data_IF_505779676315
#
_entry.id   IF_505779676315
#
_cell.length_a   1.000
_cell.length_b   1.000
_cell.length_c   1.000
_cell.angle_alpha   90.00
_cell.angle_beta   90.00
_cell.angle_gamma   90.00
#
_symmetry.space_group_name_H-M   'P 1'
#
loop_
_entity.id
_entity.type
_entity.pdbx_description
1 polymer ?
#
# COMPACT_ATOMS: atom_id res chain seq x y z
N UNK A 1 -24.19 66.82 13.93
CA UNK A 1 -23.30 66.06 14.75
C UNK A 1 -23.74 64.84 15.63
N UNK A 2 -23.55 63.64 14.77
CA UNK A 2 -24.68 62.64 14.87
C UNK A 2 -23.30 61.70 15.70
N UNK A 3 -23.75 60.52 16.57
CA UNK A 3 -23.69 59.70 17.14
C UNK A 3 -22.59 58.75 16.51
N UNK A 4 -21.26 58.37 16.98
CA UNK A 4 -21.15 56.96 16.10
C UNK A 4 -20.57 56.39 17.86
N UNK A 5 -21.52 55.64 18.49
CA UNK A 5 -21.11 54.85 19.49
C UNK A 5 -21.72 53.04 19.12
N UNK A 6 -20.62 52.27 19.07
CA UNK A 6 -21.46 50.92 19.27
C UNK A 6 -20.49 50.49 18.46
N UNK A 7 -18.71 50.63 18.42
CA UNK A 7 -17.71 49.28 18.24
C UNK A 7 -18.05 48.66 19.65
N UNK A 8 -18.51 47.58 19.71
CA UNK A 8 -18.82 46.37 20.59
C UNK A 8 -17.18 46.08 20.50
N UNK A 9 -16.38 45.56 21.52
CA UNK A 9 -14.98 44.76 21.55
C UNK A 9 -15.03 43.82 21.35
N UNK A 10 -14.73 43.21 19.70
CA UNK A 10 -14.90 42.05 19.63
C UNK A 10 -13.62 41.07 20.45
N UNK A 11 -14.10 39.84 21.04
CA UNK A 11 -12.87 39.16 22.11
C UNK A 11 -11.83 39.13 21.41
N UNK A 12 -10.50 39.33 22.16
CA UNK A 12 -9.25 38.69 21.44
C UNK A 12 -9.28 37.49 21.12
N UNK A 13 -9.82 36.65 21.77
CA UNK A 13 -9.40 34.65 20.79
C UNK A 13 -10.29 35.00 20.03
N UNK A 14 -11.53 36.08 19.11
CA UNK A 14 -12.27 35.65 17.73
C UNK A 14 -11.38 36.13 16.83
N UNK A 15 -10.63 37.14 17.42
CA UNK A 15 -9.38 37.45 16.13
C UNK A 15 -8.19 36.71 16.04
N UNK A 16 -8.07 35.95 17.02
CA UNK A 16 -6.59 34.96 17.07
C UNK A 16 -7.15 33.95 16.78
N UNK A 17 -8.25 33.49 16.69
CA UNK A 17 -9.13 31.96 15.77
C UNK A 17 -9.26 32.50 14.53
N UNK A 18 -9.06 33.70 13.67
CA UNK A 18 -9.29 34.06 12.73
C UNK A 18 -8.43 34.65 11.93
N UNK A 19 -7.30 35.14 12.67
CA UNK A 19 -5.38 35.10 12.12
C UNK A 19 -4.99 33.81 12.07
N UNK A 20 -5.26 32.90 12.94
CA UNK A 20 -5.09 31.58 12.94
C UNK A 20 -5.27 30.82 11.54
N UNK A 21 -6.72 30.62 11.30
CA UNK A 21 -7.33 30.34 10.33
C UNK A 21 -6.94 31.04 9.34
N UNK A 22 -6.49 32.09 9.17
CA UNK A 22 -5.69 32.65 7.61
C UNK A 22 -4.62 32.61 7.57
N UNK A 23 -3.45 32.11 8.35
CA UNK A 23 -2.38 31.82 8.64
C UNK A 23 -2.02 30.08 7.84
N UNK A 24 -3.21 29.38 8.96
CA UNK A 24 -3.13 28.28 8.21
C UNK A 24 -3.46 27.67 6.63
N UNK A 25 -4.22 28.95 6.14
CA UNK A 25 -4.82 28.84 4.62
C UNK A 25 -3.73 29.35 3.92
N UNK A 26 -3.06 30.59 4.01
CA UNK A 26 -1.44 31.00 3.32
C UNK A 26 -0.85 30.09 3.43
N UNK A 27 -0.41 29.20 4.45
CA UNK A 27 0.66 28.17 4.52
C UNK A 27 0.27 26.73 3.82
N UNK A 28 -1.18 26.79 3.23
CA UNK A 28 -1.43 25.85 2.65
C UNK A 28 -1.49 26.10 1.40
N UNK A 29 -1.74 27.72 1.06
CA UNK A 29 -2.02 28.30 -0.47
C UNK A 29 -0.73 28.50 -1.25
N UNK A 30 0.84 28.49 -0.24
CA UNK A 30 2.13 28.50 -0.71
C UNK A 30 2.63 27.59 -1.37
N UNK A 31 2.55 26.84 -2.55
CA UNK A 31 3.23 26.05 -3.23
C UNK A 31 5.06 26.07 -3.45
N UNK A 32 5.98 25.08 -2.92
CA UNK A 32 7.01 25.21 -3.42
C UNK A 32 7.16 24.63 -4.85
N UNK A 33 7.59 26.16 -5.58
CA UNK A 33 7.67 25.56 -6.94
C UNK A 33 8.90 24.81 -7.42
N UNK A 34 10.05 25.22 -6.30
CA UNK A 34 10.72 23.78 -6.81
C UNK A 34 11.08 22.35 -6.22
N UNK A 35 9.66 22.20 -6.04
CA UNK A 35 9.61 20.44 -5.76
C UNK A 35 8.39 19.63 -6.60
N UNK A 36 8.05 20.74 -7.24
CA UNK A 36 6.62 20.41 -8.05
C UNK A 36 7.70 19.96 -9.74
N UNK A 37 8.89 20.52 -9.76
CA UNK A 37 9.31 20.03 -11.12
C UNK A 37 10.41 18.91 -11.27
N UNK A 38 10.86 18.59 -10.46
CA UNK A 38 11.64 17.24 -9.87
C UNK A 38 10.85 16.10 -9.81
N UNK A 39 9.37 16.24 -9.23
CA UNK A 39 8.25 15.09 -9.11
C UNK A 39 7.75 14.56 -10.40
N UNK A 40 7.51 15.58 -11.33
CA UNK A 40 6.59 15.25 -12.50
C UNK A 40 7.93 14.70 -13.79
N UNK A 41 9.10 14.75 -13.58
CA UNK A 41 9.92 13.70 -14.62
C UNK A 41 9.91 12.65 -14.34
N UNK A 42 9.65 11.86 -12.86
CA UNK A 42 9.90 10.80 -12.39
C UNK A 42 8.52 9.93 -12.37
N UNK A 43 7.39 10.62 -11.70
CA UNK A 43 6.40 9.67 -11.59
C UNK A 43 5.14 10.76 -12.59
N UNK A 44 4.57 9.21 -13.76
CA UNK A 44 3.68 10.41 -14.56
C UNK A 44 2.58 11.04 -13.82
N UNK A 45 2.02 11.74 -14.24
CA UNK A 45 1.41 13.55 -14.11
C UNK A 45 0.64 13.19 -12.40
N UNK A 46 0.49 14.54 -12.18
CA UNK A 46 -0.80 13.87 -10.76
C UNK A 46 -2.12 14.02 -11.06
N UNK A 47 -2.36 13.74 -12.28
CA UNK A 47 -3.78 13.40 -12.27
C UNK A 47 -3.77 11.80 -11.92
N UNK A 48 -2.70 11.27 -12.15
CA UNK A 48 -3.01 9.36 -11.92
C UNK A 48 -3.05 9.26 -10.36
N UNK A 49 -2.36 10.40 -9.33
CA UNK A 49 -2.41 10.41 -7.81
C UNK A 49 -3.75 11.07 -7.45
N UNK A 50 -4.86 11.22 -7.89
CA UNK A 50 -6.04 11.92 -7.62
C UNK A 50 -7.11 10.93 -8.00
N UNK A 51 -6.69 9.68 -8.56
CA UNK A 51 -7.87 8.91 -8.83
C UNK A 51 -8.08 7.66 -7.33
N UNK A 52 -8.72 7.66 -6.67
CA UNK A 52 -9.20 6.69 -5.71
C UNK A 52 -8.13 6.23 -4.41
N UNK A 53 -8.24 7.48 -3.34
CA UNK A 53 -6.85 6.80 -2.48
C UNK A 53 -6.33 5.62 -2.60
N UNK A 54 -4.92 5.72 -2.74
CA UNK A 54 -4.05 4.56 -2.97
C UNK A 54 -3.83 4.21 -1.59
N UNK A 55 -4.30 2.76 -1.12
CA UNK A 55 -4.42 2.29 0.48
C UNK A 55 -3.05 2.81 0.72
N UNK A 56 -2.99 3.34 2.14
CA UNK A 56 -2.04 4.14 2.76
C UNK A 56 -1.76 3.70 4.27
N UNK A 57 -0.84 3.53 4.87
CA UNK A 57 -0.64 2.76 6.02
C UNK A 57 -1.82 3.88 7.15
N UNK A 58 -1.58 4.81 7.04
CA UNK A 58 -2.93 5.83 7.23
C UNK A 58 -4.48 5.71 7.30
N UNK A 59 -4.69 4.88 6.42
CA UNK A 59 -6.33 4.23 6.06
C UNK A 59 -6.25 3.06 6.94
N UNK A 60 -5.27 2.05 6.67
CA UNK A 60 -5.15 0.54 7.42
C UNK A 60 -5.29 0.06 8.44
N UNK A 61 -4.51 1.71 9.16
CA UNK A 61 -4.34 1.84 10.99
C UNK A 61 -5.69 1.61 11.40
N UNK A 62 -6.82 2.74 10.56
CA UNK A 62 -7.92 3.04 10.85
C UNK A 62 -8.94 2.10 10.72
N UNK A 63 -9.20 1.10 9.49
CA UNK A 63 -9.55 0.06 9.77
C UNK A 63 -8.93 -1.12 10.33
N UNK A 64 -8.29 -1.22 11.14
CA UNK A 64 -7.76 -1.99 12.04
C UNK A 64 -8.38 -1.77 13.75
N UNK A 65 -8.02 -0.45 13.67
CA UNK A 65 -8.78 -0.04 15.08
C UNK A 65 -10.41 -0.23 14.71
N UNK A 66 -10.67 0.18 13.63
CA UNK A 66 -12.14 0.06 13.70
C UNK A 66 -12.26 -1.55 13.79
N UNK A 67 -11.89 -2.18 13.34
CA UNK A 67 -11.95 -3.54 13.07
C UNK A 67 -11.90 -4.28 14.67
N UNK A 68 -10.89 -3.75 15.78
CA UNK A 68 -10.56 -4.49 17.02
C UNK A 68 -11.92 -3.80 17.84
N UNK A 69 -12.18 -2.48 17.64
CA UNK A 69 -13.45 -1.67 18.42
C UNK A 69 -14.88 -2.44 18.02
N UNK A 70 -14.94 -2.70 16.73
CA UNK A 70 -16.24 -3.45 16.51
C UNK A 70 -16.68 -4.68 16.70
N UNK A 71 -15.14 -5.99 16.99
CA UNK A 71 -15.40 -7.08 17.42
C UNK A 71 -14.96 -7.39 18.52
N UNK A 72 -14.39 -6.11 19.57
CA UNK A 72 -14.06 -6.25 20.74
C UNK A 72 -13.04 -7.03 21.02
N UNK A 73 -12.18 -7.73 20.18
CA UNK A 73 -10.95 -7.86 19.60
C UNK A 73 -9.86 -8.24 18.60
N UNK A 74 -9.01 -8.04 18.39
CA UNK A 74 -7.67 -7.99 17.34
C UNK A 74 -8.13 -9.37 16.88
N UNK A 75 -7.67 -9.20 15.54
CA UNK A 75 -7.75 -10.58 14.59
C UNK A 75 -6.73 -11.47 14.91
N UNK A 76 -6.88 -12.80 14.81
CA UNK A 76 -5.96 -13.61 15.08
C UNK A 76 -4.56 -13.91 14.12
N UNK A 77 -4.85 -13.10 13.15
CA UNK A 77 -4.08 -13.12 11.99
C UNK A 77 -4.10 -11.63 11.38
N UNK A 78 -2.57 -11.15 11.43
CA UNK A 78 -2.57 -9.93 10.19
C UNK A 78 -1.63 -9.99 9.53
N UNK A 79 -2.02 -9.95 8.40
CA UNK A 79 -1.91 -10.08 7.27
C UNK A 79 -0.58 -8.45 7.03
N UNK A 80 0.59 -8.53 6.77
CA UNK A 80 1.18 -7.34 6.28
C UNK A 80 1.85 -7.76 4.89
N UNK A 81 2.38 -6.39 4.48
CA UNK A 81 2.41 -6.27 2.79
C UNK A 81 2.82 -5.37 2.06
N UNK A 82 2.86 -5.56 0.69
CA UNK A 82 2.93 -4.72 -0.47
C UNK A 82 1.70 -4.66 -0.92
N UNK A 83 1.70 -3.91 -2.24
CA UNK A 83 0.17 -4.22 -2.75
C UNK A 83 0.16 -5.42 -3.59
N UNK A 84 1.27 -6.58 -3.76
CA UNK A 84 0.87 -7.81 -3.85
C UNK A 84 0.16 -8.94 -2.89
N UNK A 85 0.22 -8.22 -1.65
CA UNK A 85 -0.33 -8.78 -0.23
C UNK A 85 -2.00 -7.93 -0.55
N UNK A 86 -2.33 -7.39 -1.33
CA UNK A 86 -3.69 -6.83 -0.85
C UNK A 86 -4.59 -7.36 -1.39
N UNK A 87 -4.27 -8.66 -2.05
CA UNK A 87 -5.79 -9.38 -2.62
C UNK A 87 -5.96 -10.58 -1.71
N UNK A 88 -5.07 -11.02 -0.68
CA UNK A 88 -5.10 -12.04 0.46
C UNK A 88 -6.76 -11.89 0.90
N UNK A 89 -7.70 -11.97 0.54
CA UNK A 89 -9.09 -12.70 1.37
C UNK A 89 -9.28 -13.26 2.64
N UNK A 90 -9.15 -12.55 4.14
CA UNK A 90 -9.59 -12.84 5.19
C UNK A 90 -10.47 -13.57 5.53
N UNK A 91 -11.56 -13.75 4.40
CA UNK A 91 -12.42 -14.55 4.40
C UNK A 91 -12.13 -16.31 4.24
N UNK A 92 -10.89 -16.37 3.24
CA UNK A 92 -10.66 -17.62 2.44
C UNK A 92 -9.58 -18.03 3.69
N UNK A 93 -9.11 -17.25 4.51
CA UNK A 93 -8.16 -17.48 5.75
C UNK A 93 -8.97 -18.05 7.06
N UNK A 94 -10.22 -17.64 7.19
CA UNK A 94 -11.15 -17.91 7.74
C UNK A 94 -11.53 -19.74 7.53
N UNK A 95 -11.82 -19.74 6.30
CA UNK A 95 -12.70 -20.59 5.83
C UNK A 95 -11.77 -21.69 5.75
N UNK A 96 -10.42 -21.52 5.36
CA UNK A 96 -9.30 -22.73 5.32
C UNK A 96 -8.79 -23.00 6.78
N UNK A 97 -8.67 -21.72 7.81
CA UNK A 97 -7.92 -22.33 9.07
C UNK A 97 -8.68 -22.14 10.26
N UNK A 98 -9.91 -21.89 10.06
CA UNK A 98 -11.07 -21.07 11.28
C UNK A 98 -10.40 -19.89 11.68
N UNK A 99 -9.22 -19.44 11.45
CA UNK A 99 -8.72 -17.94 12.45
C UNK A 99 -9.22 -16.83 11.47
N UNK A 100 -9.07 -15.74 12.79
CA UNK A 100 -9.57 -14.78 11.93
C UNK A 100 -8.81 -13.70 11.66
N UNK A 101 -8.76 -13.08 10.26
CA UNK A 101 -7.89 -12.66 9.82
C UNK A 101 -8.15 -10.83 9.61
N UNK A 102 -6.99 -9.79 9.76
CA UNK A 102 -6.91 -8.42 9.21
C UNK A 102 -5.58 -8.30 8.12
N UNK A 103 -6.40 -7.58 6.68
CA UNK A 103 -5.34 -7.72 5.97
C UNK A 103 -5.16 -5.93 5.77
N UNK A 104 -3.66 -6.07 6.22
CA UNK A 104 -2.93 -4.81 6.42
C UNK A 104 -2.15 -4.38 5.08
N UNK A 105 -1.96 -5.16 3.91
CA UNK A 105 -1.10 -4.44 2.73
C UNK A 105 -1.56 -3.24 2.05
N UNK A 106 -0.56 -2.65 2.50
CA UNK A 106 -0.41 -1.17 1.19
C UNK A 106 0.48 -1.14 0.13
N UNK A 107 0.10 0.10 -0.35
CA UNK A 107 0.63 -0.24 -1.76
C UNK A 107 2.20 -0.33 -1.98
N UNK A 108 3.17 0.20 -1.32
CA UNK A 108 4.41 0.59 -1.26
C UNK A 108 4.67 -0.88 -0.51
N UNK A 109 4.75 -0.75 0.96
CA UNK A 109 4.53 -1.96 2.14
C UNK A 109 6.07 -2.02 2.18
N UNK A 110 6.52 -0.34 2.52
CA UNK A 110 8.29 -0.78 2.64
C UNK A 110 8.37 -1.39 4.39
N UNK A 111 9.65 -1.94 4.22
CA UNK A 111 9.49 -2.59 5.66
C UNK A 111 9.33 -2.03 6.57
N UNK A 112 9.68 -0.49 6.97
CA UNK A 112 9.28 0.51 8.05
C UNK A 112 7.82 0.38 8.76
N UNK A 113 6.98 0.91 7.28
CA UNK A 113 5.75 0.88 7.34
C UNK A 113 4.94 -0.90 7.83
N UNK A 114 5.25 -1.57 7.60
CA UNK A 114 5.32 -3.00 7.77
C UNK A 114 5.57 -3.13 9.36
N UNK A 115 6.70 -2.56 10.30
CA UNK A 115 7.04 -2.54 11.37
C UNK A 115 5.86 -1.60 12.33
N UNK A 116 6.13 -0.40 11.71
CA UNK A 116 4.99 0.92 12.34
C UNK A 116 3.56 -0.08 12.01
N UNK A 117 3.22 -1.09 11.31
CA UNK A 117 2.14 -1.58 11.94
C UNK A 117 1.79 -2.59 12.84
N UNK A 118 2.51 -3.31 12.85
CA UNK A 118 3.13 -4.60 13.54
C UNK A 118 3.08 -3.91 15.14
N UNK A 119 3.65 -2.90 15.45
CA UNK A 119 4.15 -2.58 16.29
C UNK A 119 2.48 -1.28 16.80
N UNK A 120 1.44 -0.52 15.80
CA UNK A 120 0.43 -0.12 15.83
C UNK A 120 -0.25 -1.73 16.27
N UNK A 121 -0.35 -2.12 16.03
CA UNK A 121 -1.07 -3.62 16.11
C UNK A 121 -0.73 -4.06 17.94
N UNK A 122 0.21 -4.56 18.57
CA UNK A 122 0.42 -4.66 20.04
C UNK A 122 -0.24 -3.19 20.99
N UNK A 123 0.26 -1.68 20.45
CA UNK A 123 -0.34 -0.73 21.04
C UNK A 123 -1.77 -0.98 21.37
N UNK A 124 -2.38 -1.25 19.83
CA UNK A 124 -3.98 -1.18 20.27
C UNK A 124 -4.57 -1.91 20.94
N UNK A 125 -3.72 -3.60 21.18
CA UNK A 125 -4.20 -4.85 22.09
C UNK A 125 -3.25 -5.43 22.55
N UNK A 126 -2.41 -4.60 23.41
CA UNK A 126 -1.36 -5.44 24.67
C UNK A 126 -1.81 -7.00 24.93
N UNK A 127 -0.86 -7.11 24.90
CA UNK A 127 -0.93 -8.99 24.98
C UNK A 127 -1.55 -9.66 24.42
N UNK A 128 -2.43 -9.20 23.45
CA UNK A 128 -3.34 -10.19 22.85
C UNK A 128 -2.49 -9.75 20.93
N UNK A 129 -1.46 -9.80 20.52
CA UNK A 129 -0.91 -9.27 19.82
C UNK A 129 -1.58 -10.38 18.33
N UNK A 130 -1.67 -10.08 17.09
CA UNK A 130 -2.13 -11.09 16.27
C UNK A 130 -0.58 -12.03 15.41
N UNK A 131 -0.98 -12.83 15.33
CA UNK A 131 -0.03 -13.73 14.66
C UNK A 131 0.66 -12.24 13.14
N UNK A 132 2.07 -11.94 12.77
CA UNK A 132 1.90 -11.21 11.51
C UNK A 132 2.42 -13.07 10.17
N UNK A 133 1.53 -12.41 9.58
CA UNK A 133 1.89 -13.31 8.11
C UNK A 133 2.16 -11.99 7.10
N UNK A 134 3.83 -12.26 7.16
CA UNK A 134 4.00 -10.69 6.23
C UNK A 134 4.25 -11.26 4.42
N UNK A 135 3.95 -10.91 3.79
CA UNK A 135 3.82 -10.76 2.10
C UNK A 135 4.67 -9.86 1.99
N UNK A 136 6.36 -10.19 1.84
CA UNK A 136 7.48 -9.71 1.82
C UNK A 136 7.80 -9.29 0.36
N UNK A 137 8.08 -8.18 -0.05
CA UNK A 137 8.84 -7.78 -1.64
C UNK A 137 9.75 -7.46 -1.21
N UNK A 138 10.95 -8.47 -2.16
CA UNK A 138 12.59 -8.20 -1.39
C UNK A 138 12.91 -7.08 -2.02
N UNK A 139 12.30 -6.30 -2.93
CA UNK A 139 12.71 -5.09 -3.51
C UNK A 139 12.01 -3.96 -2.46
N UNK A 140 11.59 -4.60 -1.57
CA UNK A 140 11.53 -3.66 -0.21
C UNK A 140 12.42 -3.66 0.94
N UNK A 141 13.48 -4.58 0.19
CA UNK A 141 14.86 -4.11 0.64
C UNK A 141 15.89 -3.22 0.35
N UNK A 142 15.57 -2.63 -0.88
CA UNK A 142 16.35 -1.23 -1.69
C UNK A 142 16.08 0.14 -0.85
N UNK A 143 16.82 0.62 -2.26
CA UNK A 143 17.01 2.42 -2.13
C UNK A 143 15.81 2.93 -2.05
N UNK A 144 14.84 2.50 -2.79
CA UNK A 144 13.70 3.03 -3.22
C UNK A 144 12.45 3.06 -2.08
N UNK A 145 12.41 1.91 -1.30
CA UNK A 145 11.39 1.55 -0.34
C UNK A 145 11.25 2.70 0.79
N UNK A 146 12.75 3.12 0.77
CA UNK A 146 13.16 4.34 2.31
C UNK A 146 11.93 5.45 1.93
N UNK A 147 11.44 5.76 1.13
CA UNK A 147 10.52 7.05 0.15
C UNK A 147 10.08 8.03 1.55
N UNK A 148 9.84 9.43 1.49
CA UNK A 148 9.99 10.16 2.16
C UNK A 148 8.71 10.13 3.06
N UNK A 149 7.32 9.44 2.52
CA UNK A 149 6.18 9.16 3.60
C UNK A 149 6.19 8.31 4.45
N UNK A 150 6.87 7.85 5.10
CA UNK A 150 7.57 7.15 6.05
C UNK A 150 8.17 8.17 7.11
N UNK A 151 9.14 8.93 6.90
CA UNK A 151 9.56 10.15 7.49
C UNK A 151 8.48 10.53 7.75
N UNK A 152 7.69 11.11 7.51
CA UNK A 152 6.86 12.06 7.88
C UNK A 152 5.81 11.17 8.58
N UNK A 153 5.47 9.96 8.52
CA UNK A 153 4.58 9.08 9.32
C UNK A 153 5.63 8.79 10.58
N UNK A 154 6.66 8.54 10.91
CA UNK A 154 7.33 8.15 11.71
C UNK A 154 7.97 9.58 12.75
N UNK A 155 7.68 10.86 11.94
CA UNK A 155 7.97 12.34 13.41
C UNK A 155 6.33 12.07 13.79
N UNK A 156 5.30 11.82 13.04
CA UNK A 156 3.91 11.36 13.59
C UNK A 156 3.80 10.16 14.99
N UNK A 157 4.95 9.58 14.39
CA UNK A 157 4.80 8.12 15.38
C UNK A 157 5.20 8.88 16.64
N UNK A 158 6.80 9.07 16.94
CA UNK A 158 7.23 9.96 17.59
C UNK A 158 6.21 11.03 18.28
N UNK A 159 5.19 11.56 18.17
CA UNK A 159 4.52 12.41 18.32
C UNK A 159 3.48 11.88 18.68
N UNK A 160 2.92 10.66 18.44
CA UNK A 160 1.66 10.10 19.05
C UNK A 160 2.11 9.41 20.12
N UNK A 161 3.61 8.70 20.10
CA UNK A 161 4.19 8.35 21.25
C UNK A 161 4.58 9.00 22.69
N UNK A 162 4.86 10.31 22.17
CA UNK A 162 4.92 11.05 22.92
C UNK A 162 3.79 11.93 23.67
N UNK A 163 2.30 12.16 23.06
CA UNK A 163 1.53 12.71 23.00
C UNK A 163 0.29 11.67 23.77
N UNK A 164 0.62 10.49 24.19
CA UNK A 164 -0.28 9.28 24.48
C UNK A 164 -0.07 8.72 25.76
N UNK A 165 0.60 9.15 26.87
CA UNK A 165 0.83 7.91 27.65
C UNK A 165 -0.53 7.04 28.36
N UNK A 166 -1.54 7.65 28.26
CA UNK A 166 -3.07 7.14 28.82
C UNK A 166 -4.28 7.60 28.29
N UNK A 167 -5.08 7.50 26.58
CA UNK A 167 -6.12 7.82 26.60
C UNK A 167 -7.27 9.12 26.30
N UNK A 168 -6.05 10.42 26.59
CA UNK A 168 -6.89 11.41 26.74
C UNK A 168 -6.06 12.23 25.39
N UNK A 169 -6.97 12.21 24.07
CA UNK A 169 -6.39 13.26 23.56
C UNK A 169 -5.90 12.89 22.03
N UNK A 170 -6.32 12.51 21.54
CA UNK A 170 -6.08 11.93 19.95
C UNK A 170 -6.54 13.42 19.12
N UNK A 171 -5.68 14.61 19.64
CA UNK A 171 -5.48 15.84 18.78
C UNK A 171 -4.89 15.94 17.64
N UNK A 172 -3.47 15.34 17.98
CA UNK A 172 -2.94 14.95 16.99
C UNK A 172 -3.24 14.06 15.83
N UNK A 173 -3.95 13.02 16.01
CA UNK A 173 -4.41 12.02 15.01
C UNK A 173 -5.33 12.82 14.26
N UNK A 174 -6.51 13.47 15.02
CA UNK A 174 -7.54 14.62 14.58
C UNK A 174 -7.33 15.52 13.28
N UNK A 175 -5.85 16.23 13.82
CA UNK A 175 -5.03 17.25 13.24
C UNK A 175 -4.77 16.81 11.83
N UNK A 176 -3.90 15.62 11.74
CA UNK A 176 -3.39 14.45 10.34
C UNK A 176 -4.85 14.24 9.86
N UNK A 177 -5.56 13.65 10.54
CA UNK A 177 -7.12 13.45 9.61
C UNK A 177 -7.87 15.38 9.04
N UNK A 178 -8.01 15.74 10.00
CA UNK A 178 -8.08 17.31 9.15
C UNK A 178 -7.25 17.95 8.26
N UNK A 179 -5.79 18.01 8.50
CA UNK A 179 -5.20 17.88 7.05
C UNK A 179 -4.84 17.41 5.67
N UNK A 180 -5.29 15.41 5.85
CA UNK A 180 -5.69 14.55 5.07
C UNK A 180 -7.61 15.12 4.17
N UNK A 181 -8.28 15.77 4.81
CA UNK A 181 -9.59 15.87 4.75
C UNK A 181 -9.60 17.23 4.07
N UNK A 182 -9.09 18.16 4.49
CA UNK A 182 -8.52 19.01 3.81
C UNK A 182 -8.05 19.02 2.57
N UNK A 183 -6.91 18.22 2.63
CA UNK A 183 -6.44 18.06 1.01
C UNK A 183 -6.97 17.81 0.48
N UNK A 184 -7.98 16.46 0.19
CA UNK A 184 -9.02 15.87 -0.12
C UNK A 184 -10.09 16.42 -0.65
N UNK A 185 -10.57 17.62 0.18
CA UNK A 185 -11.18 18.75 -0.43
C UNK A 185 -11.27 19.84 -0.96
N UNK A 186 -9.33 19.96 -0.79
CA UNK A 186 -9.26 21.43 -1.91
C UNK A 186 -8.30 20.75 -3.62
N UNK A 187 -8.37 19.40 -3.43
CA UNK A 187 -7.89 18.83 -5.09
C UNK A 187 -9.42 18.29 -5.76
N UNK A 188 -10.33 18.83 -5.43
CA UNK A 188 -11.59 18.69 -6.27
C UNK A 188 -11.87 17.66 -6.80
N UNK A 189 -13.21 16.95 -5.96
CA UNK A 189 -13.44 15.92 -6.89
C UNK A 189 -14.44 15.59 -7.14
N UNK A 190 -15.03 16.82 -7.93
CA UNK A 190 -16.02 17.29 -8.86
C UNK A 190 -15.98 16.35 -10.42
N UNK A 191 -16.76 15.54 -10.48
CA UNK A 191 -16.62 14.68 -12.02
C UNK A 191 -16.29 13.14 -11.83
N UNK A 192 -15.42 12.83 -10.83
CA UNK A 192 -15.25 11.11 -11.26
C UNK A 192 -15.86 10.84 -10.57
N UNK A 193 -16.29 9.10 -11.47
CA UNK A 193 -17.18 8.10 -11.00
C UNK A 193 -16.43 7.29 -9.49
N UNK A 194 -16.85 7.72 -8.16
CA UNK A 194 -16.23 7.04 -7.19
C UNK A 194 -15.72 5.74 -7.04
N UNK A 195 -14.17 5.93 -7.53
CA UNK A 195 -13.02 4.45 -7.57
C UNK A 195 -12.87 4.92 -5.69
N UNK A 196 -13.68 4.99 -4.88
CA UNK A 196 -13.52 4.12 -3.68
C UNK A 196 -12.78 2.78 -3.72
N UNK A 197 -11.50 2.78 -3.02
CA UNK A 197 -10.98 1.46 -2.86
C UNK A 197 -11.91 0.93 -2.00
N UNK A 198 -12.74 -0.28 -2.36
CA UNK A 198 -13.53 -0.46 -1.25
C UNK A 198 -12.76 -1.28 -0.29
N UNK A 199 -11.98 -0.90 0.48
CA UNK A 199 -11.68 -1.56 1.56
C UNK A 199 -12.96 -2.53 2.22
N UNK A 200 -12.84 -3.27 2.72
CA UNK A 200 -13.59 -4.05 3.37
C UNK A 200 -13.48 -4.14 4.88
N UNK A 201 -14.84 -4.09 5.61
CA UNK A 201 -14.03 -4.05 7.10
C UNK A 201 -13.09 -5.06 7.72
N UNK A 202 -12.74 -5.62 7.01
CA UNK A 202 -11.20 -7.03 6.92
C UNK A 202 -10.10 -6.37 6.56
N UNK A 203 -10.37 -5.17 5.86
CA UNK A 203 -8.92 -4.51 5.56
C UNK A 203 -8.79 -5.21 3.95
N UNK A 204 -9.49 -5.98 3.75
CA UNK A 204 -8.88 -6.22 2.17
C UNK A 204 -9.68 -5.43 1.19
N UNK A 205 -8.83 -5.50 0.17
CA UNK A 205 -8.55 -4.27 -0.86
C UNK A 205 -9.15 -4.82 -2.26
N UNK A 206 -10.27 -4.71 -2.68
CA UNK A 206 -10.69 -5.09 -3.95
C UNK A 206 -10.02 -3.83 -4.64
N UNK A 207 -9.03 -4.41 -5.76
CA UNK A 207 -8.91 -3.62 -6.72
C UNK A 207 -9.94 -3.74 -7.90
N UNK A 208 -10.13 -2.49 -7.81
CA UNK A 208 -11.49 -2.36 -8.68
C UNK A 208 -11.29 -2.27 -10.00
N UNK A 209 -10.11 -1.25 -9.80
CA UNK A 209 -9.29 -1.26 -11.13
C UNK A 209 -8.75 -2.47 -12.28
N UNK A 210 -7.85 -3.24 -11.68
CA UNK A 210 -6.96 -4.28 -12.26
C UNK A 210 -8.50 -5.44 -12.49
N UNK A 211 -9.38 -5.44 -11.47
CA UNK A 211 -10.88 -6.46 -11.79
C UNK A 211 -11.44 -5.44 -13.26
N UNK A 212 -11.70 -4.30 -13.27
CA UNK A 212 -12.47 -3.43 -14.29
C UNK A 212 -11.69 -3.63 -15.48
N UNK A 213 -10.11 -3.68 -15.09
CA UNK A 213 -9.79 -3.76 -16.49
C UNK A 213 -9.98 -5.14 -17.05
N UNK A 214 -9.83 -5.85 -16.29
CA UNK A 214 -9.73 -7.94 -16.73
C UNK A 214 -11.11 -7.78 -17.25
N UNK A 215 -12.47 -7.45 -16.66
CA UNK A 215 -13.71 -7.31 -17.07
C UNK A 215 -13.89 -7.05 -18.50
N UNK A 216 -13.23 -5.58 -19.11
CA UNK A 216 -13.94 -5.00 -20.49
C UNK A 216 -12.67 -5.59 -21.17
N UNK A 217 -11.95 -6.97 -20.89
CA UNK A 217 -10.86 -7.39 -21.93
C UNK A 217 -9.47 -6.35 -22.43
N UNK A 218 -8.84 -6.10 -21.01
CA UNK A 218 -7.88 -4.76 -21.10
C UNK A 218 -6.83 -6.44 -22.06
N UNK A 219 -6.07 -6.08 -22.92
CA UNK A 219 -4.89 -6.88 -23.05
C UNK A 219 -3.40 -6.76 -21.52
N UNK A 220 -3.99 -7.45 -20.80
CA UNK A 220 -2.88 -7.43 -19.87
C UNK A 220 -1.75 -8.14 -20.30
N UNK A 221 -1.36 -9.14 -21.47
CA UNK A 221 -0.45 -9.27 -21.93
C UNK A 221 0.96 -7.90 -22.29
N UNK A 222 0.10 -6.93 -22.98
CA UNK A 222 0.76 -5.79 -22.89
C UNK A 222 0.89 -5.12 -21.93
N UNK A 223 0.27 -4.52 -20.87
CA UNK A 223 0.32 -4.32 -19.63
C UNK A 223 1.31 -4.97 -18.75
N UNK A 224 1.50 -6.49 -18.55
CA UNK A 224 2.89 -7.06 -18.18
C UNK A 224 3.60 -6.45 -18.84
N UNK A 225 4.06 -6.86 -20.34
CA UNK A 225 5.47 -6.64 -20.98
C UNK A 225 5.69 -5.80 -20.53
N UNK A 226 4.70 -3.90 -21.03
CA UNK A 226 5.56 -2.92 -19.88
C UNK A 226 5.89 -3.14 -19.19
N UNK A 227 5.36 -3.22 -18.03
CA UNK A 227 5.46 -3.49 -16.35
C UNK A 227 6.86 -4.17 -16.45
N UNK A 228 6.91 -5.23 -17.19
CA UNK A 228 8.35 -5.98 -16.77
C UNK A 228 9.70 -5.14 -17.35
N UNK A 229 9.45 -4.39 -18.31
CA UNK A 229 10.40 -3.13 -18.68
C UNK A 229 10.97 -2.37 -17.97
N UNK A 230 9.50 -1.62 -17.12
CA UNK A 230 10.06 -1.01 -16.11
C UNK A 230 10.97 -1.82 -15.38
N UNK A 231 10.60 -2.73 -14.68
CA UNK A 231 11.24 -3.63 -13.62
C UNK A 231 12.54 -4.02 -14.42
N UNK A 232 12.66 -4.35 -15.43
CA UNK A 232 14.01 -5.02 -15.61
C UNK A 232 15.09 -3.20 -16.03
N UNK A 233 14.70 -2.44 -16.08
CA UNK A 233 15.68 -1.30 -15.98
C UNK A 233 16.10 -0.78 -14.48
N UNK A 234 14.79 -1.60 -13.43
CA UNK A 234 15.29 -1.02 -12.06
C UNK A 234 15.95 -2.11 -11.67
N UNK A 235 16.24 -3.32 -12.07
CA UNK A 235 17.24 -4.38 -11.69
C UNK A 235 18.28 -4.57 -12.22
N UNK A 236 18.64 -3.55 -13.33
CA UNK A 236 19.81 -3.40 -14.13
C UNK A 236 21.00 -2.58 -13.10
N UNK A 237 22.61 -3.32 -12.94
CA UNK A 237 23.11 -2.29 -12.52
C UNK A 237 23.55 -1.00 -12.33
N UNK A 238 23.39 -0.23 -11.50
CA UNK A 238 23.05 1.07 -11.14
C UNK A 238 21.42 1.59 -11.23
N UNK A 239 20.74 0.71 -11.24
CA UNK A 239 19.16 0.65 -11.48
C UNK A 239 18.43 0.91 -9.79
N UNK A 240 19.22 0.55 -9.16
CA UNK A 240 18.26 0.84 -7.51
C UNK A 240 18.29 -0.21 -6.78
N UNK A 241 18.31 -1.72 -7.20
CA UNK A 241 17.93 -2.89 -6.51
C UNK A 241 18.92 -3.65 -6.78
N UNK A 242 20.35 -3.20 -7.20
CA UNK A 242 21.84 -3.82 -7.19
C UNK A 242 22.57 -3.97 -5.53
N UNK A 243 21.91 -3.64 -4.18
CA UNK A 243 22.32 -3.79 -3.26
C UNK A 243 20.78 -3.70 -2.16
N UNK A 244 20.86 -4.18 -1.34
CA UNK A 244 20.07 -3.90 0.07
C UNK A 244 20.40 -3.07 0.75
N UNK A 245 19.67 -2.56 1.35
CA UNK A 245 20.10 -1.31 2.34
C UNK A 245 20.31 -1.14 3.18
N UNK A 246 20.92 -0.41 4.48
CA UNK A 246 20.67 -0.75 5.94
C UNK A 246 19.59 -0.49 6.46
N UNK A 247 18.89 0.39 6.26
CA UNK A 247 17.57 0.97 7.14
C UNK A 247 16.79 -0.12 6.83
N UNK A 248 15.48 -0.34 5.21
CA UNK A 248 15.19 -1.08 5.37
C UNK A 248 15.10 -2.79 6.16
N UNK A 249 16.69 -2.99 5.91
CA UNK A 249 16.88 -4.42 6.56
C UNK A 249 16.78 -4.11 8.36
N UNK A 250 17.59 -3.05 8.76
CA UNK A 250 16.99 -2.34 10.10
C UNK A 250 15.75 -2.88 10.58
N UNK A 251 14.43 -2.23 10.03
CA UNK A 251 12.96 -2.01 10.14
C UNK A 251 12.72 -3.82 10.05
N UNK A 252 12.77 -4.37 9.06
CA UNK A 252 12.81 -5.84 8.62
C UNK A 252 13.43 -7.05 10.06
N UNK A 253 14.52 -6.33 10.47
CA UNK A 253 14.94 -7.13 11.99
C UNK A 253 14.44 -6.23 13.21
N UNK A 254 13.82 -4.96 13.19
CA UNK A 254 13.28 -4.91 14.16
C UNK A 254 11.65 -5.08 14.64
N UNK A 255 11.23 -5.58 13.09
CA UNK A 255 9.76 -5.93 12.93
C UNK A 255 9.55 -7.76 13.37
N UNK A 256 10.66 -8.53 13.13
CA UNK A 256 10.65 -9.74 13.45
C UNK A 256 11.20 -10.01 15.13
N UNK A 257 11.94 -9.33 15.73
CA UNK A 257 12.24 -9.10 16.71
C UNK A 257 10.98 -8.47 17.93
N UNK A 258 10.44 -7.28 17.34
CA UNK A 258 9.22 -7.03 17.84
C UNK A 258 7.81 -8.46 18.05
N UNK A 259 7.70 -9.06 17.12
CA UNK A 259 6.93 -10.06 17.00
C UNK A 259 7.64 -11.23 18.17
N UNK A 260 8.75 -11.81 17.86
CA UNK A 260 9.38 -12.52 19.08
C UNK A 260 9.13 -12.17 20.42
N UNK A 261 9.28 -11.01 20.38
CA UNK A 261 9.11 -10.08 21.58
C UNK A 261 7.86 -10.54 22.87
N UNK A 262 6.41 -10.73 21.80
CA UNK A 262 5.58 -10.95 22.29
C UNK A 262 5.07 -12.61 21.99
N UNK A 263 5.87 -13.62 21.81
CA UNK A 263 6.21 -14.93 21.52
C UNK A 263 5.09 -15.07 19.99
N UNK A 264 5.55 -14.56 19.30
CA UNK A 264 5.02 -14.68 18.37
C UNK A 264 6.07 -15.08 16.72
N UNK A 265 6.45 -16.11 16.54
CA UNK A 265 7.13 -16.78 15.37
C UNK A 265 6.62 -16.13 13.87
N UNK A 266 6.71 -15.40 13.20
CA UNK A 266 6.15 -14.74 12.06
C UNK A 266 6.12 -15.94 10.59
N UNK A 267 5.64 -15.29 10.06
CA UNK A 267 5.50 -16.00 8.89
C UNK A 267 5.51 -15.43 8.05
N UNK A 268 6.54 -15.51 7.19
CA UNK A 268 7.40 -14.64 5.76
C UNK A 268 6.78 -15.17 4.57
N UNK A 269 6.52 -15.04 3.92
CA UNK A 269 6.40 -14.96 2.22
C UNK A 269 7.09 -14.15 1.68
N UNK A 270 7.91 -14.85 0.68
CA UNK A 270 8.29 -14.03 -0.84
C UNK A 270 7.21 -14.12 -1.53
N UNK A 271 7.19 -12.75 -2.08
CA UNK A 271 5.77 -12.70 -2.67
C UNK A 271 6.14 -13.35 -4.23
N UNK A 272 4.86 -13.64 -4.56
CA UNK A 272 4.42 -14.38 -6.07
C UNK A 272 4.74 -13.43 -6.69
N UNK A 273 5.50 -13.75 -8.13
CA UNK A 273 5.91 -12.86 -9.29
C UNK A 273 5.67 -13.81 -10.72
N UNK A 274 4.77 -13.22 -11.97
CA UNK A 274 4.16 -13.80 -12.93
C UNK A 274 6.02 -14.76 -13.37
N UNK A 275 5.68 -15.78 -14.18
CA UNK A 275 7.08 -16.38 -14.69
C UNK A 275 7.59 -15.77 -15.37
N UNK A 276 7.22 -14.83 -16.69
CA UNK A 276 7.52 -14.15 -17.84
C UNK A 276 8.48 -12.88 -16.61
N UNK A 277 8.09 -12.57 -15.57
CA UNK A 277 9.03 -11.55 -14.74
C UNK A 277 9.68 -12.42 -13.95
N UNK A 278 9.68 -13.11 -13.57
CA UNK A 278 11.09 -14.07 -13.09
C UNK A 278 12.23 -14.17 -14.08
N UNK A 279 11.77 -14.70 -15.24
CA UNK A 279 12.67 -15.53 -16.37
C UNK A 279 13.46 -13.85 -16.92
N UNK A 280 12.62 -12.94 -17.36
CA UNK A 280 13.20 -11.30 -17.85
C UNK A 280 14.00 -10.85 -16.77
N UNK A 281 13.25 -10.84 -15.86
CA UNK A 281 13.96 -9.48 -14.74
C UNK A 281 15.27 -10.19 -14.22
N UNK A 282 14.56 -11.63 -14.07
CA UNK A 282 15.97 -12.70 -12.91
C UNK A 282 17.51 -12.35 -14.23
N UNK A 283 17.36 -12.31 -15.33
CA UNK A 283 18.61 -12.36 -16.11
C UNK A 283 18.75 -10.31 -15.36
N UNK A 284 18.13 -9.67 -15.36
CA UNK A 284 18.35 -7.81 -15.60
C UNK A 284 19.30 -8.22 -14.00
N UNK A 285 19.41 -8.57 -13.42
CA UNK A 285 19.50 -8.50 -12.08
C UNK A 285 18.53 -8.87 -10.56
N UNK A 286 17.86 -9.41 -10.73
CA UNK A 286 16.52 -9.63 -10.02
C UNK A 286 17.22 -11.00 -9.04
N UNK A 287 17.56 -11.91 -9.89
CA UNK A 287 18.03 -13.17 -9.67
C UNK A 287 19.31 -12.90 -8.08
N UNK A 288 20.49 -12.15 -8.44
CA UNK A 288 21.52 -11.63 -7.85
C UNK A 288 20.75 -10.96 -6.49
N UNK A 289 19.85 -9.85 -6.68
CA UNK A 289 18.94 -9.21 -5.82
C UNK A 289 18.27 -9.60 -4.57
N UNK A 290 17.51 -11.26 -4.99
CA UNK A 290 16.91 -12.73 -4.61
C UNK A 290 17.31 -13.20 -3.56
N UNK A 291 18.92 -13.28 -4.29
CA UNK A 291 19.81 -14.33 -3.11
C UNK A 291 20.36 -13.20 -1.99
N UNK A 292 20.60 -12.18 -2.40
CA UNK A 292 21.20 -11.37 -1.72
C UNK A 292 19.97 -11.09 -0.19
N UNK A 293 18.32 -11.25 -0.50
CA UNK A 293 17.57 -11.13 0.49
C UNK A 293 17.29 -12.51 0.91
N UNK A 294 17.66 -13.53 0.23
CA UNK A 294 17.55 -14.84 1.12
C UNK A 294 18.79 -14.75 1.92
N UNK A 295 19.70 -14.26 1.60
CA UNK A 295 21.31 -14.35 2.48
C UNK A 295 21.00 -13.30 4.12
N UNK A 296 20.54 -12.45 3.65
CA UNK A 296 19.95 -11.61 4.95
C UNK A 296 19.12 -12.32 5.48
N UNK A 297 17.72 -13.06 5.13
CA UNK A 297 17.03 -13.66 6.12
C UNK A 297 18.10 -14.77 6.61
N UNK A 298 19.14 -15.24 5.71
CA UNK A 298 19.66 -16.86 6.64
C UNK A 298 20.59 -16.54 7.69
N UNK A 299 21.00 -15.25 7.71
CA UNK A 299 21.71 -14.47 8.71
C UNK A 299 20.46 -13.93 10.09
N UNK A 300 19.94 -14.03 9.55
CA UNK A 300 19.11 -13.09 10.33
C UNK A 300 18.03 -14.19 11.47
N UNK A 301 17.98 -15.65 10.86
CA UNK A 301 17.58 -17.01 11.53
C UNK A 301 18.26 -17.42 12.46
N UNK A 302 20.05 -16.78 12.44
CA UNK A 302 20.70 -17.44 13.47
C UNK A 302 20.38 -16.79 14.97
N UNK A 303 19.63 -15.62 14.90
CA UNK A 303 18.92 -14.67 16.12
C UNK A 303 17.71 -14.67 16.75
N UNK A 304 16.51 -15.16 15.30
CA UNK A 304 15.50 -14.72 15.71
C UNK A 304 14.64 -15.70 15.15
N UNK A 305 13.24 -15.96 15.41
CA UNK A 305 12.25 -17.18 14.86
C UNK A 305 11.47 -16.38 13.97
N UNK A 306 11.34 -17.20 12.81
CA UNK A 306 10.30 -16.90 11.94
C UNK A 306 10.08 -17.75 11.32
N UNK A 307 9.40 -18.33 10.29
CA UNK A 307 8.77 -19.00 9.13
C UNK A 307 9.22 -18.48 7.46
N UNK A 308 10.08 -18.98 6.83
CA UNK A 308 10.08 -18.23 5.38
C UNK A 308 10.38 -19.04 4.35
N UNK A 309 9.00 -18.87 3.51
CA UNK A 309 8.49 -19.58 2.24
C UNK A 309 8.65 -18.75 1.28
N UNK A 310 9.58 -18.98 -0.19
CA UNK A 310 9.27 -17.97 -1.23
C UNK A 310 8.61 -18.67 -1.73
N UNK A 311 7.32 -18.26 -2.27
CA UNK A 311 6.41 -18.44 -3.21
C UNK A 311 6.61 -17.39 -4.36
N UNK A 312 7.89 -16.54 -4.78
CA UNK A 312 8.73 -16.31 -5.83
C UNK A 312 7.56 -16.86 -7.09
N UNK A 313 7.87 -17.66 -7.41
CA UNK A 313 7.98 -19.28 -8.37
C UNK A 313 6.16 -19.45 -8.10
N UNK A 314 4.80 -19.45 -8.97
CA UNK A 314 3.84 -19.89 -9.01
C UNK A 314 3.28 -21.51 -8.57
N UNK A 315 4.18 -22.28 -8.90
CA UNK A 315 4.80 -23.70 -8.95
C UNK A 315 4.38 -24.00 -7.30
N UNK A 316 5.15 -22.67 -6.68
CA UNK A 316 5.72 -23.32 -5.16
C UNK A 316 4.01 -23.40 -4.23
N UNK A 317 3.06 -22.93 -5.18
CA UNK A 317 1.73 -22.27 -4.06
C UNK A 317 0.66 -23.55 -4.96
N UNK A 318 0.67 -23.82 -6.12
CA UNK A 318 0.15 -24.64 -7.03
C UNK A 318 -0.36 -23.69 -8.19
N UNK A 319 0.37 -22.08 -8.10
CA UNK A 319 -0.54 -21.46 -9.37
C UNK A 319 0.13 -21.74 -10.46
N UNK A 320 0.07 -20.64 -11.63
CA UNK A 320 0.59 -20.93 -12.53
C UNK A 320 0.26 -19.34 -13.42
N UNK A 321 1.09 -18.67 -14.66
CA UNK A 321 0.95 -17.03 -15.29
C UNK A 321 -0.14 -16.73 -15.47
N UNK A 322 -1.61 -17.73 -15.70
CA UNK A 322 -2.93 -17.01 -15.87
C UNK A 322 -3.29 -16.91 -14.56
N UNK A 323 -2.95 -16.96 -13.52
CA UNK A 323 -2.81 -16.70 -12.04
C UNK A 323 -2.83 -14.85 -11.57
N UNK A 324 -2.16 -14.38 -12.44
CA UNK A 324 -2.08 -12.76 -12.62
C UNK A 324 -2.69 -12.14 -13.59
N UNK A 325 -2.91 -10.79 -12.59
CA UNK A 325 -3.12 -9.10 -13.64
C UNK A 325 -1.91 -9.18 -14.61
N UNK A 326 -1.12 -8.65 -14.26
CA UNK A 326 0.30 -8.50 -15.00
C UNK A 326 1.58 -9.06 -14.08
N UNK A 327 2.22 -8.71 -13.92
CA UNK A 327 3.57 -8.99 -13.35
C UNK A 327 4.06 -9.39 -11.89
N UNK A 328 2.88 -8.87 -10.97
CA UNK A 328 2.78 -9.06 -9.72
C UNK A 328 2.03 -9.07 -8.95
N UNK A 329 0.77 -8.81 -9.59
CA UNK A 329 -0.77 -8.61 -8.31
C UNK A 329 -1.76 -10.23 -9.15
N UNK A 330 -2.04 -10.54 -8.18
CA UNK A 330 -2.72 -11.63 -7.87
C UNK A 330 -3.96 -11.30 -8.75
N UNK A 331 -4.84 -12.58 -9.22
CA UNK A 331 -5.72 -12.60 -9.58
C UNK A 331 -6.77 -13.23 -7.93
N UNK A 332 -8.01 -13.14 -8.24
CA UNK A 332 -8.67 -13.57 -6.96
C UNK A 332 -8.51 -15.29 -6.75
N UNK A 333 -8.61 -16.03 -7.69
CA UNK A 333 -8.29 -17.59 -8.02
C UNK A 333 -6.54 -18.09 -7.38
N UNK A 334 -5.47 -16.86 -7.64
CA UNK A 334 -3.99 -17.41 -7.49
C UNK A 334 -4.01 -16.74 -5.72
N UNK A 335 -4.67 -15.58 -5.33
CA UNK A 335 -4.86 -15.14 -4.34
C UNK A 335 -5.13 -16.55 -3.25
N UNK A 336 -6.23 -16.96 -3.39
CA UNK A 336 -7.13 -17.89 -2.64
C UNK A 336 -5.86 -19.34 -2.92
N UNK A 337 -5.02 -19.67 -3.67
CA UNK A 337 -4.24 -20.84 -3.41
C UNK A 337 -3.36 -20.30 -2.81
N UNK A 338 -2.43 -18.92 -2.90
CA UNK A 338 -1.65 -18.51 -1.63
C UNK A 338 -2.15 -18.72 -0.52
N UNK A 339 -3.28 -18.43 -0.08
CA UNK A 339 -3.57 -18.27 1.58
C UNK A 339 -4.05 -19.69 1.80
N UNK A 340 -4.43 -21.21 0.82
CA UNK A 340 -4.77 -22.41 0.83
C UNK A 340 -3.14 -22.63 1.28
N UNK A 341 -2.27 -22.50 0.44
CA UNK A 341 -0.56 -22.95 0.48
C UNK A 341 0.12 -23.20 1.65
N UNK A 342 -0.49 -21.54 2.80
CA UNK A 342 0.03 -20.85 3.82
C UNK A 342 -0.66 -22.07 5.05
N UNK A 343 -1.87 -22.15 4.89
CA UNK A 343 -2.32 -23.25 5.53
C UNK A 343 -1.62 -24.39 5.68
N UNK A 344 -1.59 -24.62 4.42
CA UNK A 344 -0.73 -26.55 4.42
C UNK A 344 0.18 -26.96 5.22
N UNK A 345 1.13 -25.35 5.52
CA UNK A 345 2.25 -25.47 6.49
C UNK A 345 2.03 -24.94 7.70
N UNK A 346 0.92 -24.77 7.78
CA UNK A 346 0.49 -24.36 9.71
C UNK A 346 0.43 -22.94 9.61
N UNK A 347 0.61 -21.74 8.43
CA UNK A 347 1.54 -20.15 8.41
C UNK A 347 0.48 -19.62 9.14
N UNK A 348 -0.88 -20.38 9.42
CA UNK A 348 -1.89 -19.49 10.19
C UNK A 348 -2.19 -19.50 11.61
N UNK A 349 -1.78 -20.86 11.85
CA UNK A 349 -1.81 -21.53 13.49
C UNK A 349 -1.02 -20.74 14.56
N UNK A 350 -1.26 -19.91 15.44
CA UNK A 350 -0.38 -19.41 16.32
C UNK A 350 -1.25 -20.27 17.42
N UNK A 351 -0.63 -21.74 17.69
CA UNK A 351 -0.54 -22.48 19.16
C UNK A 351 1.28 -22.00 19.42
N UNK A 352 1.01 -21.27 20.62
CA UNK A 352 2.02 -20.70 20.86
C UNK A 352 2.72 -21.55 21.87
N UNK A 353 2.15 -22.55 22.26
CA UNK A 353 2.70 -24.19 23.18
C UNK A 353 3.34 -25.28 22.14
N UNK A 354 2.69 -24.91 20.78
CA UNK A 354 3.63 -25.93 19.45
C UNK A 354 4.55 -24.80 19.58
N UNK A 355 5.78 -25.91 19.92
CA UNK A 355 6.55 -24.82 19.21
C UNK A 355 6.74 -25.25 17.70
N UNK A 356 6.94 -24.19 16.49
CA UNK A 356 6.96 -24.33 15.19
C UNK A 356 7.99 -25.51 15.07
N UNK A 357 7.80 -26.69 14.49
CA UNK A 357 8.71 -27.93 14.37
C UNK A 357 9.35 -27.38 12.95
N UNK A 358 9.29 -26.23 12.57
CA UNK A 358 9.65 -25.48 11.82
C UNK A 358 11.25 -24.54 11.58
N UNK A 359 12.39 -25.74 10.94
CA UNK A 359 13.23 -25.05 11.31
C UNK A 359 13.97 -23.79 10.40
N UNK A 360 13.88 -23.14 11.23
CA UNK A 360 14.12 -21.52 10.69
C UNK A 360 15.27 -21.59 9.25
N UNK A 361 16.39 -22.10 9.72
CA UNK A 361 17.42 -22.75 8.88
C UNK A 361 17.05 -23.67 7.82
N UNK A 362 16.44 -24.35 7.97
CA UNK A 362 16.14 -25.37 6.97
C UNK A 362 15.21 -24.41 6.06
N UNK A 363 14.00 -23.90 6.52
CA UNK A 363 13.10 -23.41 5.34
C UNK A 363 13.97 -22.19 4.28
N UNK A 364 15.20 -21.65 5.05
CA UNK A 364 16.24 -20.60 4.05
C UNK A 364 17.17 -21.64 3.52
N UNK A 365 17.37 -22.85 4.06
CA UNK A 365 17.93 -23.47 2.74
C UNK A 365 17.49 -23.82 2.20
N UNK A 366 15.90 -24.32 1.77
CA UNK A 366 15.28 -24.45 1.17
C UNK A 366 15.20 -23.78 0.16
N UNK A 367 14.64 -22.64 0.25
CA UNK A 367 14.34 -21.21 -0.30
C UNK A 367 15.84 -20.91 -1.14
N UNK A 368 17.00 -21.25 -0.77
CA UNK A 368 18.25 -20.77 -1.07
C UNK A 368 18.57 -22.12 -2.16
N UNK A 369 18.06 -23.35 -2.05
CA UNK A 369 18.15 -24.58 -2.95
C UNK A 369 17.41 -24.79 -4.40
N UNK A 370 16.37 -23.63 -4.24
CA UNK A 370 15.21 -23.33 -5.24
C UNK A 370 16.12 -22.64 -5.94
N UNK A 371 16.89 -21.61 -5.82
CA UNK A 371 17.03 -20.43 -7.01
C UNK A 371 18.44 -20.97 -7.37
N UNK A 372 18.74 -22.06 -7.25
CA UNK A 372 19.84 -22.26 -8.20
C UNK A 372 19.52 -22.96 -10.01
N UNK A 373 18.43 -22.68 -9.85
CA UNK A 373 17.67 -24.24 -10.91
C UNK A 373 17.21 -23.01 -12.37
N UNK A 374 17.45 -21.87 -12.31
CA UNK A 374 16.91 -21.01 -13.42
C UNK A 374 17.73 -19.85 -14.31
N UNK A 375 19.43 -20.29 -14.32
CA UNK A 375 20.44 -19.33 -15.08
C UNK A 375 20.19 -19.37 -16.46
N UNK A 376 19.94 -20.46 -16.75
CA UNK A 376 20.01 -20.59 -18.03
C UNK A 376 19.15 -20.00 -19.48
N UNK A 377 18.53 -18.30 -18.53
CA UNK A 377 17.60 -17.87 -19.88
C UNK A 377 18.51 -16.92 -20.84
N UNK A 378 18.56 -17.29 -21.61
CA UNK A 378 19.56 -16.65 -23.14
C UNK A 378 19.48 -15.17 -23.38
N UNK A 379 20.16 -14.53 -23.50
CA UNK A 379 20.37 -12.93 -23.92
C UNK A 379 19.81 -12.12 -24.86
N UNK A 380 19.49 -13.21 -25.74
CA UNK A 380 18.66 -13.13 -27.22
C UNK A 380 17.32 -12.90 -26.83
N UNK A 381 16.94 -12.99 -25.93
CA UNK A 381 14.87 -13.09 -25.80
C UNK A 381 14.87 -11.88 -25.24
N UNK A 382 15.64 -10.87 -24.48
CA UNK A 382 15.64 -9.70 -23.75
C UNK A 382 15.68 -8.67 -24.93
N UNK A 383 15.77 -8.52 -26.24
CA UNK A 383 15.92 -7.92 -27.46
C UNK A 383 14.65 -8.36 -28.36
N UNK A 384 13.82 -9.03 -27.81
CA UNK A 384 12.76 -9.94 -28.56
C UNK A 384 11.34 -9.53 -27.72
N UNK A 385 11.29 -9.00 -26.95
CA UNK A 385 10.05 -8.31 -26.78
C UNK A 385 9.66 -6.96 -27.14
N UNK A 386 8.71 -7.21 -28.07
CA UNK A 386 8.42 -5.48 -28.77
C UNK A 386 8.63 -4.12 -27.88
N UNK A 387 9.20 -3.24 -28.21
CA UNK A 387 9.24 -2.21 -27.83
C UNK A 387 7.80 -1.78 -27.92
N UNK A 388 7.30 -2.17 -26.60
CA UNK A 388 5.56 -1.09 -26.48
C UNK A 388 5.67 0.28 -26.49
N UNK A 389 6.19 1.15 -27.69
CA UNK A 389 6.25 2.35 -27.44
C UNK A 389 5.33 3.09 -26.29
N UNK A 390 5.14 3.56 -25.26
CA UNK A 390 4.79 4.37 -23.89
C UNK A 390 3.88 4.73 -24.89
N UNK A 391 3.76 6.00 -26.09
CA UNK A 391 2.80 6.84 -26.92
C UNK A 391 1.68 5.94 -27.64
N UNK A 392 2.04 4.27 -27.39
CA UNK A 392 1.06 3.80 -28.31
C UNK A 392 -0.07 3.14 -27.16
N UNK A 393 0.59 2.87 -26.23
CA UNK A 393 -0.44 2.78 -24.55
C UNK A 393 -1.04 4.22 -24.59
N UNK A 394 -0.41 5.17 -24.32
CA UNK A 394 -1.26 6.47 -23.95
C UNK A 394 -2.15 6.50 -24.96
N UNK A 395 -1.45 6.73 -26.35
CA UNK A 395 -2.24 7.21 -27.46
C UNK A 395 -4.02 6.38 -27.48
N UNK A 396 -3.49 5.17 -27.35
CA UNK A 396 -4.86 4.33 -26.98
C UNK A 396 -5.42 4.57 -25.86
N UNK A 397 -5.54 4.87 -24.54
CA UNK A 397 -5.93 5.34 -23.65
C UNK A 397 -6.37 6.67 -23.64
N UNK A 398 -5.65 7.58 -24.38
CA UNK A 398 -6.09 9.14 -24.92
C UNK A 398 -7.55 9.00 -25.75
N UNK A 399 -7.50 8.08 -27.23
CA UNK A 399 -8.66 7.50 -27.84
C UNK A 399 -9.89 6.54 -27.47
N UNK A 400 -9.71 5.98 -26.47
CA UNK A 400 -10.66 5.35 -25.20
C UNK A 400 -11.22 7.03 -24.54
N UNK A 401 -10.18 7.11 -23.93
CA UNK A 401 -11.05 8.70 -22.71
C UNK A 401 -11.21 9.87 -23.79
N UNK A 402 -10.72 10.16 -25.10
CA UNK A 402 -11.60 11.24 -25.94
C UNK A 402 -13.04 10.72 -26.06
N UNK A 403 -13.43 9.39 -26.65
CA UNK A 403 -14.63 8.60 -26.82
C UNK A 403 -15.24 8.73 -25.82
N UNK A 404 -15.08 8.72 -24.93
CA UNK A 404 -15.83 8.77 -23.17
C UNK A 404 -16.13 10.12 -23.16
N UNK A 405 -15.57 10.74 -22.93
CA UNK A 405 -15.76 12.05 -22.69
C UNK A 405 -16.48 12.97 -23.96
N UNK A 406 -16.54 12.49 -25.00
CA UNK A 406 -17.80 12.87 -26.21
C UNK A 406 -18.77 12.22 -25.83
N UNK A 407 -19.04 11.20 -25.26
CA UNK A 407 -20.34 10.47 -24.84
C UNK A 407 -21.06 11.31 -23.79
N UNK A 408 -20.18 11.43 -22.78
CA UNK A 408 -20.93 11.94 -21.24
C UNK A 408 -20.94 13.67 -21.58
N UNK A 409 -19.86 14.32 -21.96
CA UNK A 409 -20.63 15.78 -22.90
C UNK A 409 -21.69 15.76 -23.41
N UNK A 410 -22.22 15.24 -24.10
CA UNK A 410 -23.58 14.90 -25.28
C UNK A 410 -24.92 14.78 -23.67
N UNK A 411 -24.42 13.88 -22.84
CA UNK A 411 -25.19 13.59 -21.70
C UNK A 411 -25.63 14.63 -20.65
N UNK A 412 -24.21 14.67 -20.11
CA UNK A 412 -24.29 16.39 -19.27
C UNK A 412 -25.22 18.15 -19.47
N UNK A 413 -24.60 18.33 -21.01
CA UNK A 413 -25.24 19.02 -21.80
C UNK A 413 -26.91 19.40 -21.99
N UNK A 414 -27.39 18.21 -21.77
CA UNK A 414 -28.99 18.03 -22.26
C UNK A 414 -29.78 18.11 -20.37
N UNK A 415 -28.92 18.30 -19.21
CA UNK A 415 -29.66 17.98 -17.87
C UNK A 415 -29.18 19.42 -16.69
N UNK A 416 -28.64 20.45 -17.49
CA UNK A 416 -28.18 21.23 -15.90
C UNK A 416 -29.05 22.49 -16.33
N UNK A 417 -30.09 22.91 -15.89
CA UNK A 417 -31.60 24.04 -15.93
C UNK A 417 -30.68 24.75 -15.08
N UNK A 418 -31.76 26.19 -14.91
CA UNK A 418 -31.31 27.29 -14.47
C UNK A 418 -31.66 27.10 -12.67
N UNK A 419 -31.83 26.24 -11.93
CA UNK A 419 -31.88 25.99 -10.70
C UNK A 419 -31.12 25.66 -9.80
N UNK A 420 -29.86 25.20 -10.40
CA UNK A 420 -28.45 24.69 -9.84
C UNK A 420 -27.63 25.82 -9.32
N UNK A 421 -27.40 27.13 -9.87
CA UNK A 421 -27.02 28.75 -9.21
C UNK A 421 -27.94 29.20 -8.51
N UNK A 422 -29.33 28.82 -8.33
CA UNK A 422 -30.40 29.79 -7.61
C UNK A 422 -30.12 28.69 -5.99
N UNK A 423 -29.75 27.67 -5.93
CA UNK A 423 -29.79 26.40 -5.00
C UNK A 423 -27.99 26.97 -3.77
N UNK A 424 -27.16 27.17 -4.85
CA UNK A 424 -25.78 27.76 -4.49
C UNK A 424 -25.56 28.76 -3.60
N UNK A 425 -26.68 29.69 -3.97
CA UNK A 425 -26.30 31.35 -3.46
C UNK A 425 -27.46 31.43 -2.62
N UNK A 426 -28.16 30.54 -2.10
CA UNK A 426 -29.28 30.07 -0.68
C UNK A 426 -28.37 29.77 0.27
N UNK A 427 -27.75 28.88 0.11
CA UNK A 427 -27.25 27.93 1.16
C UNK A 427 -25.70 29.51 1.59
N UNK A 428 -24.79 29.57 0.86
CA UNK A 428 -24.04 30.56 0.95
C UNK A 428 -24.87 31.48 2.31
N UNK A 429 -26.26 32.25 1.54
CA UNK A 429 -26.74 33.38 2.10
C UNK A 429 -27.10 32.82 3.76
N UNK A 430 -27.29 31.57 4.14
CA UNK A 430 -27.61 30.85 5.37
C UNK A 430 -26.59 30.59 6.27
N UNK A 431 -25.51 30.34 6.17
CA UNK A 431 -24.22 30.26 6.69
C UNK A 431 -23.59 31.47 7.01
N UNK A 432 -23.73 32.58 6.55
CA UNK A 432 -23.63 34.06 6.75
C UNK A 432 -24.31 34.27 7.52
N UNK A 433 -25.47 34.06 8.22
CA UNK A 433 -26.44 34.84 8.97
C UNK A 433 -26.46 33.86 10.74
N UNK A 434 -25.91 32.81 10.72
CA UNK A 434 -25.68 32.19 11.87
C UNK A 434 -24.30 32.17 12.61
#
# INVERSE_FOLDING_TARGET
MHRFSSLRSIPLGTVALALFALLAAVLVAVPNARGAEIAEGYYGSNKERAEGSIPSLGGKIIGYSQYVDKNGFPPQNLILGTSRGMMLDPRVVKRVSGRTAFNSSVSDGAARELYAMGNFSELIAPGRAPHLVIMFDIEGLDRRAATQRVLATMKSERAIRTACPKAAKCTTFWRTKALEIVRDATIGHEGRPDLKLLQRPDGMILSPHLARLHRVGQDFVALRNHRIQIRVNSYRPGGGFDKLMPIPMAATRDLIKLANGWGDTPTIIITPMHPDCIRICGAAGRNAHHRNALTFFAQLAKTRQFDLHDFTDPKSYGGNAAGFYEDIHLRPVAAAQVVQAIDKFGGWDVDPRKPTTVDTAASVKSALASDTVSSDADAGELAALPDADPADLDKARLEQAASRTKTTAVAALGSVGPTFLERGLNQLGALARG
#
